data_IF_721041663004
#
_entry.id   IF_721041663004
#
_cell.length_a   1.000
_cell.length_b   1.000
_cell.length_c   1.000
_cell.angle_alpha   90.00
_cell.angle_beta   90.00
_cell.angle_gamma   90.00
#
_symmetry.space_group_name_H-M   'P 1'
#
loop_
_entity.id
_entity.type
_entity.pdbx_description
1 polymer ?
#
# COMPACT_ATOMS: atom_id res chain seq x y z
N UNK A 1 -42.33 7.95 101.11
CA UNK A 1 -41.41 8.94 100.90
C UNK A 1 -40.27 8.52 100.06
N UNK A 2 -39.80 7.08 101.02
CA UNK A 2 -38.52 6.46 99.88
C UNK A 2 -38.96 5.35 98.46
N UNK A 3 -40.56 5.51 98.75
CA UNK A 3 -40.68 4.73 97.30
C UNK A 3 -40.82 6.30 96.08
N UNK A 4 -41.38 7.04 96.61
CA UNK A 4 -41.35 8.38 95.10
C UNK A 4 -39.92 9.13 95.11
N UNK A 5 -39.17 8.80 96.11
CA UNK A 5 -37.58 9.14 95.88
C UNK A 5 -36.97 8.25 94.88
N UNK A 6 -37.15 6.72 94.71
CA UNK A 6 -36.45 5.56 93.98
C UNK A 6 -37.17 5.37 92.72
N UNK A 7 -38.23 6.22 92.30
CA UNK A 7 -39.03 6.33 91.28
C UNK A 7 -38.65 7.91 90.79
N UNK A 8 -38.32 9.16 91.42
CA UNK A 8 -37.80 9.75 90.86
C UNK A 8 -36.04 9.88 90.02
N UNK A 9 -35.22 8.85 91.32
CA UNK A 9 -34.35 8.14 90.36
C UNK A 9 -33.91 7.36 89.48
N UNK A 10 -34.91 6.67 90.01
CA UNK A 10 -35.23 5.96 88.16
C UNK A 10 -35.71 6.89 86.88
N UNK A 11 -36.68 7.17 87.17
CA UNK A 11 -36.60 8.56 86.04
C UNK A 11 -35.73 9.16 85.33
N UNK A 12 -35.07 9.74 86.33
CA UNK A 12 -33.98 10.73 86.38
C UNK A 12 -32.78 9.77 85.32
N UNK A 13 -32.65 8.68 85.86
CA UNK A 13 -31.42 7.98 85.16
C UNK A 13 -32.01 7.29 83.89
N UNK A 14 -33.27 6.87 83.66
CA UNK A 14 -33.68 6.65 82.19
C UNK A 14 -33.64 8.00 81.58
N UNK A 15 -33.98 8.88 81.86
CA UNK A 15 -33.54 10.50 80.80
C UNK A 15 -32.81 10.50 80.61
N UNK A 16 -31.30 10.18 81.49
CA UNK A 16 -29.81 10.20 81.64
C UNK A 16 -29.15 9.34 80.48
N UNK A 17 -29.82 8.18 80.39
CA UNK A 17 -29.39 7.21 79.67
C UNK A 17 -29.66 7.31 77.92
N UNK A 18 -31.35 7.71 77.84
CA UNK A 18 -31.91 7.97 76.76
C UNK A 18 -31.18 9.38 76.28
N UNK A 19 -31.05 10.12 76.24
CA UNK A 19 -30.39 11.33 75.87
C UNK A 19 -28.74 10.86 75.34
N UNK A 20 -27.96 10.25 76.45
CA UNK A 20 -26.54 9.49 75.95
C UNK A 20 -26.97 9.29 74.69
N UNK A 21 -27.82 8.07 74.65
CA UNK A 21 -28.22 7.10 73.68
C UNK A 21 -28.40 7.92 72.39
N UNK A 22 -29.25 9.18 72.55
CA UNK A 22 -29.46 9.64 71.27
C UNK A 22 -28.51 10.85 70.97
N UNK A 23 -27.31 11.10 72.18
CA UNK A 23 -25.97 11.43 71.44
C UNK A 23 -25.42 11.15 70.57
N UNK A 24 -25.20 9.72 71.31
CA UNK A 24 -24.38 8.72 70.41
C UNK A 24 -24.99 8.38 69.16
N UNK A 25 -25.97 8.42 69.16
CA UNK A 25 -26.76 7.94 67.50
C UNK A 25 -26.65 9.15 66.51
N UNK A 26 -26.76 10.21 67.42
CA UNK A 26 -26.21 11.96 66.70
C UNK A 26 -24.86 11.84 65.76
N UNK A 27 -24.09 11.38 67.05
CA UNK A 27 -22.68 11.20 66.63
C UNK A 27 -21.94 10.40 65.54
N UNK A 28 -23.12 8.88 65.60
CA UNK A 28 -22.85 8.12 64.65
C UNK A 28 -23.10 8.61 63.21
N UNK A 29 -24.59 8.97 63.40
CA UNK A 29 -24.85 9.54 61.78
C UNK A 29 -24.25 10.46 61.43
N UNK A 30 -23.54 11.70 62.22
CA UNK A 30 -22.41 12.32 61.77
C UNK A 30 -21.45 12.06 61.00
N UNK A 31 -20.44 10.71 61.71
CA UNK A 31 -19.53 10.64 61.58
C UNK A 31 -19.34 9.07 59.96
N UNK A 32 -20.92 8.95 60.23
CA UNK A 32 -20.95 7.92 58.91
C UNK A 32 -21.09 8.87 57.81
N UNK A 33 -21.99 10.51 57.52
CA UNK A 33 -22.20 11.03 56.41
C UNK A 33 -20.69 11.68 56.25
N UNK A 34 -19.99 12.02 57.44
CA UNK A 34 -18.49 12.67 57.17
C UNK A 34 -17.56 11.78 56.14
N UNK A 35 -17.34 9.73 56.76
CA UNK A 35 -16.68 8.98 55.56
C UNK A 35 -17.73 8.65 54.38
N UNK A 36 -18.69 8.85 54.66
CA UNK A 36 -19.46 9.09 53.32
C UNK A 36 -19.41 9.78 52.04
N UNK A 37 -18.96 11.31 53.08
CA UNK A 37 -18.83 11.78 52.09
C UNK A 37 -17.77 12.10 51.52
N UNK A 38 -16.76 11.69 52.41
CA UNK A 38 -14.97 11.59 51.88
C UNK A 38 -14.81 10.53 51.07
N UNK A 39 -15.64 9.26 50.92
CA UNK A 39 -15.16 8.43 50.38
C UNK A 39 -16.32 8.74 48.45
N UNK A 40 -17.35 9.30 48.60
CA UNK A 40 -17.95 9.96 47.17
C UNK A 40 -16.79 11.09 47.14
N UNK A 41 -16.20 12.10 47.72
CA UNK A 41 -15.43 13.04 47.15
C UNK A 41 -13.90 12.37 45.94
N UNK A 42 -13.61 10.93 46.73
CA UNK A 42 -12.46 10.41 46.28
C UNK A 42 -12.75 9.92 45.03
N UNK A 43 -13.98 9.21 44.89
CA UNK A 43 -15.01 8.38 43.86
C UNK A 43 -14.75 9.55 42.51
N UNK A 44 -15.18 10.79 43.04
CA UNK A 44 -15.29 11.94 42.05
C UNK A 44 -14.10 12.10 41.51
N UNK A 45 -12.87 11.93 42.26
CA UNK A 45 -11.42 12.74 41.74
C UNK A 45 -11.28 11.79 41.18
N UNK A 46 -11.64 10.37 41.53
CA UNK A 46 -10.83 8.99 40.26
C UNK A 46 -11.40 9.21 38.84
N UNK A 47 -12.79 9.23 38.91
CA UNK A 47 -13.65 9.65 38.12
C UNK A 47 -13.39 10.46 36.76
N UNK A 48 -13.36 11.96 37.59
CA UNK A 48 -12.73 13.16 36.97
C UNK A 48 -10.88 12.76 36.22
N UNK A 49 -10.35 12.28 37.37
CA UNK A 49 -8.97 11.97 36.62
C UNK A 49 -8.82 10.79 35.58
N UNK A 50 -9.57 10.16 35.62
CA UNK A 50 -10.15 9.36 34.12
C UNK A 50 -10.27 9.77 33.09
N UNK A 51 -11.27 10.71 33.39
CA UNK A 51 -11.54 11.60 31.92
C UNK A 51 -10.47 12.62 31.76
N UNK A 52 -10.28 13.29 32.47
CA UNK A 52 -8.96 13.99 32.43
C UNK A 52 -8.25 13.40 31.07
N UNK A 53 -7.64 12.31 31.78
CA UNK A 53 -6.90 11.21 31.11
C UNK A 53 -6.84 10.77 30.19
N UNK A 54 -8.47 10.21 29.76
CA UNK A 54 -8.80 9.73 28.29
C UNK A 54 -8.83 10.67 27.49
N UNK A 55 -9.67 11.85 27.94
CA UNK A 55 -9.78 13.24 27.06
C UNK A 55 -7.98 13.72 26.25
N UNK A 56 -7.21 13.85 27.19
CA UNK A 56 -5.27 14.16 27.06
C UNK A 56 -5.38 12.84 25.93
N UNK A 57 -5.40 11.73 26.50
CA UNK A 57 -5.05 10.68 25.41
C UNK A 57 -5.69 10.46 24.29
N UNK A 58 -6.95 10.99 23.33
CA UNK A 58 -7.79 11.47 22.34
C UNK A 58 -7.17 12.61 21.69
N UNK A 59 -6.98 13.52 22.59
CA UNK A 59 -6.26 14.74 21.89
C UNK A 59 -5.17 14.19 21.31
N UNK A 60 -4.26 13.81 22.37
CA UNK A 60 -2.31 13.17 21.79
C UNK A 60 -2.80 12.32 20.44
N UNK A 61 -3.50 11.65 20.67
CA UNK A 61 -3.68 10.66 19.35
C UNK A 61 -4.47 11.22 18.02
N UNK A 62 -5.47 12.89 18.23
CA UNK A 62 -5.51 13.34 16.89
C UNK A 62 -4.46 13.83 16.65
N UNK A 63 -3.49 14.32 17.79
CA UNK A 63 -2.34 15.77 17.06
C UNK A 63 -1.26 14.26 16.67
N UNK A 64 -0.72 13.40 16.79
CA UNK A 64 0.25 12.71 16.26
C UNK A 64 -0.65 12.11 14.88
N UNK A 65 -1.50 11.57 14.72
CA UNK A 65 -2.42 11.36 13.76
C UNK A 65 -2.36 12.39 12.36
N UNK A 66 -2.63 13.77 13.11
CA UNK A 66 -2.68 15.30 12.19
C UNK A 66 -1.33 15.33 11.32
N UNK A 67 -0.29 15.01 12.37
CA UNK A 67 1.41 15.00 12.34
C UNK A 67 1.64 14.05 11.70
N UNK A 68 1.29 13.24 11.24
CA UNK A 68 1.63 11.97 10.61
C UNK A 68 1.27 12.23 8.86
N UNK A 69 -0.49 12.46 9.55
CA UNK A 69 -1.12 12.88 8.14
C UNK A 69 -0.08 14.17 7.87
N UNK A 70 0.01 15.13 8.13
CA UNK A 70 0.73 16.23 7.41
C UNK A 70 2.40 15.91 6.51
N UNK A 71 3.28 15.04 7.52
CA UNK A 71 4.46 14.51 7.49
C UNK A 71 3.87 13.68 5.84
N UNK A 72 3.63 13.02 5.75
CA UNK A 72 2.84 12.61 4.71
C UNK A 72 2.76 12.93 3.41
N UNK A 73 1.59 13.68 3.31
CA UNK A 73 1.26 15.13 2.54
C UNK A 73 2.78 15.53 1.92
N UNK A 74 3.45 16.20 3.22
CA UNK A 74 4.75 16.61 2.92
C UNK A 74 5.74 15.78 1.87
N UNK A 75 5.89 14.66 2.24
CA UNK A 75 6.59 13.68 1.75
C UNK A 75 6.32 13.52 -0.05
N UNK A 76 5.29 12.87 0.14
CA UNK A 76 4.60 12.85 -1.31
C UNK A 76 4.50 14.38 -2.21
N UNK A 77 4.29 15.14 -1.63
CA UNK A 77 4.63 17.02 -2.60
C UNK A 77 5.63 17.17 -2.77
N UNK A 78 7.11 16.51 -1.94
CA UNK A 78 8.61 17.08 -2.68
C UNK A 78 9.07 15.61 -3.14
N UNK A 79 8.32 14.30 -3.03
CA UNK A 79 8.46 13.53 -3.59
C UNK A 79 8.30 13.95 -5.52
N UNK A 80 6.82 14.63 -5.65
CA UNK A 80 6.04 14.85 -6.86
C UNK A 80 6.72 16.18 -7.50
N UNK A 81 7.29 16.93 -6.67
CA UNK A 81 8.09 18.14 -7.30
C UNK A 81 9.64 17.57 -7.50
N UNK A 82 9.68 16.99 -6.85
CA UNK A 82 11.10 16.10 -7.52
C UNK A 82 10.62 15.05 -8.89
N UNK A 83 9.59 14.70 -8.81
CA UNK A 83 9.71 14.05 -10.21
C UNK A 83 9.73 15.14 -11.72
N UNK A 84 8.58 16.06 -10.81
CA UNK A 84 8.13 16.79 -11.62
C UNK A 84 9.50 17.99 -12.87
N UNK A 85 10.51 18.70 -11.43
CA UNK A 85 11.52 18.60 -11.67
C UNK A 85 12.35 17.53 -12.68
N UNK A 86 12.54 16.67 -12.25
CA UNK A 86 13.18 15.65 -13.28
C UNK A 86 13.18 15.71 -14.58
N UNK A 87 11.47 15.54 -14.65
CA UNK A 87 11.02 15.99 -15.86
C UNK A 87 10.77 17.31 -17.02
N UNK A 88 10.56 17.87 -16.22
CA UNK A 88 10.87 19.14 -16.49
C UNK A 88 12.46 19.67 -16.95
N UNK A 89 13.13 19.12 -16.65
CA UNK A 89 14.76 19.23 -16.87
C UNK A 89 14.92 17.96 -18.06
N UNK A 90 14.20 16.82 -18.07
CA UNK A 90 14.32 15.93 -19.18
C UNK A 90 13.91 16.73 -19.75
N UNK A 91 12.68 17.39 -20.10
CA UNK A 91 11.77 17.92 -21.62
C UNK A 91 12.50 19.02 -21.34
N UNK A 92 12.93 20.09 -21.49
CA UNK A 92 13.93 21.03 -21.51
C UNK A 92 15.41 20.42 -22.41
N UNK A 93 16.10 19.20 -21.81
CA UNK A 93 16.77 18.60 -22.23
C UNK A 93 16.72 17.75 -23.87
N UNK A 94 15.40 17.64 -24.18
CA UNK A 94 14.95 16.97 -25.07
C UNK A 94 14.71 18.07 -26.36
N UNK A 95 13.97 19.43 -25.68
CA UNK A 95 13.99 20.81 -26.39
C UNK A 95 15.80 20.85 -26.89
N UNK A 96 16.17 21.57 -26.11
CA UNK A 96 17.53 21.72 -26.48
C UNK A 96 18.35 20.58 -27.34
N UNK A 97 18.11 19.79 -27.84
CA UNK A 97 18.34 18.17 -28.37
C UNK A 97 17.64 18.83 -29.93
N UNK A 98 16.57 18.76 -29.94
CA UNK A 98 15.64 18.88 -31.22
C UNK A 98 16.25 20.26 -31.56
N UNK A 99 16.41 21.10 -31.15
CA UNK A 99 16.99 22.75 -31.23
C UNK A 99 18.23 22.91 -31.99
N UNK A 100 19.28 21.77 -31.39
CA UNK A 100 20.28 21.73 -32.25
C UNK A 100 20.58 20.70 -33.34
N UNK A 101 19.70 19.74 -33.23
CA UNK A 101 19.45 19.11 -34.46
C UNK A 101 19.19 20.24 -35.89
N UNK A 102 18.57 21.24 -35.90
CA UNK A 102 18.39 21.70 -37.06
C UNK A 102 16.63 21.91 -36.77
N UNK A 103 16.04 21.77 -35.68
CA UNK A 103 14.28 21.67 -35.84
C UNK A 103 14.16 20.46 -36.77
N UNK A 104 14.80 19.58 -37.01
CA UNK A 104 14.52 17.89 -37.15
C UNK A 104 14.02 17.21 -36.02
N UNK A 105 12.70 16.92 -35.76
CA UNK A 105 12.23 16.06 -34.99
C UNK A 105 12.39 14.48 -35.30
N UNK A 106 12.15 14.21 -35.97
CA UNK A 106 12.45 13.16 -36.74
C UNK A 106 13.96 12.44 -36.44
N UNK A 107 15.53 13.17 -36.48
CA UNK A 107 16.62 13.09 -36.38
C UNK A 107 16.54 12.71 -34.63
N UNK A 108 16.14 13.59 -34.18
CA UNK A 108 15.91 13.93 -32.54
C UNK A 108 15.49 12.59 -31.73
N UNK A 109 14.22 12.14 -32.25
CA UNK A 109 13.47 10.89 -32.02
C UNK A 109 14.12 9.77 -32.60
N UNK A 110 15.11 9.74 -33.47
CA UNK A 110 15.91 8.63 -33.74
C UNK A 110 17.43 8.20 -32.75
N UNK A 111 18.01 9.50 -32.48
CA UNK A 111 18.80 9.97 -31.39
C UNK A 111 18.29 9.13 -29.47
N UNK A 112 17.08 9.90 -29.49
CA UNK A 112 16.75 9.21 -28.14
C UNK A 112 16.25 8.00 -28.23
N UNK A 113 15.80 7.51 -29.41
CA UNK A 113 15.49 5.69 -29.78
C UNK A 113 16.88 4.97 -29.33
N UNK A 114 18.07 5.86 -30.40
CA UNK A 114 19.28 4.88 -29.98
C UNK A 114 19.74 4.83 -28.26
N UNK A 115 19.84 5.95 -27.84
CA UNK A 115 19.95 6.12 -26.29
C UNK A 115 19.15 5.20 -25.23
N UNK A 116 18.09 5.36 -25.80
CA UNK A 116 16.92 3.93 -24.46
C UNK A 116 17.11 2.76 -25.01
N UNK A 117 17.35 2.21 -26.93
CA UNK A 117 17.63 1.14 -26.78
C UNK A 117 19.14 0.15 -25.90
N UNK A 118 19.99 1.21 -25.47
CA UNK A 118 20.90 0.36 -24.44
C UNK A 118 20.36 -0.05 -23.30
N UNK A 119 19.43 0.97 -22.65
CA UNK A 119 18.78 0.82 -21.24
C UNK A 119 17.79 -0.07 -21.64
N UNK A 120 16.94 -0.63 -22.61
CA UNK A 120 16.47 -1.90 -22.72
C UNK A 120 17.13 -2.57 -23.02
N UNK A 121 18.48 -3.28 -23.31
CA UNK A 121 19.31 -4.17 -23.77
C UNK A 121 19.85 -4.81 -22.20
N UNK A 122 20.53 -3.87 -21.74
CA UNK A 122 20.86 -3.92 -20.41
C UNK A 122 20.03 -4.64 -19.65
N UNK A 123 18.74 -4.41 -19.14
CA UNK A 123 17.76 -4.69 -18.71
C UNK A 123 16.89 -6.22 -19.26
N UNK A 124 16.97 -6.36 -20.49
CA UNK A 124 17.04 -7.91 -20.67
C UNK A 124 17.75 -8.67 -20.64
N UNK A 125 19.48 -8.33 -20.92
CA UNK A 125 19.97 -9.22 -20.52
C UNK A 125 20.13 -9.12 -18.91
N UNK A 126 19.44 -8.58 -18.32
CA UNK A 126 19.75 -8.73 -16.92
C UNK A 126 18.77 -9.34 -16.77
N UNK A 127 17.66 -9.86 -16.85
CA UNK A 127 16.35 -10.50 -16.95
C UNK A 127 16.68 -11.84 -17.71
N UNK A 128 17.35 -12.16 -18.56
CA UNK A 128 18.45 -13.24 -19.30
C UNK A 128 19.34 -13.72 -18.34
N UNK A 129 20.15 -12.97 -17.28
CA UNK A 129 20.71 -13.79 -16.19
C UNK A 129 20.21 -14.18 -15.00
N UNK A 130 18.82 -13.67 -14.85
CA UNK A 130 18.01 -14.31 -13.79
C UNK A 130 17.06 -15.34 -14.31
N UNK A 131 17.33 -15.39 -15.55
CA UNK A 131 16.86 -16.97 -15.98
C UNK A 131 17.91 -18.06 -16.02
N UNK A 132 17.81 -18.39 -15.10
CA UNK A 132 18.63 -19.90 -14.64
C UNK A 132 17.39 -20.92 -15.80
N UNK A 133 17.95 -21.56 -16.68
CA UNK A 133 17.37 -22.33 -17.96
C UNK A 133 17.48 -23.77 -16.80
N UNK A 134 16.37 -23.78 -15.54
CA UNK A 134 16.32 -24.94 -15.01
C UNK A 134 15.43 -25.76 -15.65
N UNK A 135 16.32 -26.76 -16.45
CA UNK A 135 16.05 -27.79 -16.93
C UNK A 135 14.51 -27.49 -18.87
N UNK A 136 16.25 -27.88 -19.81
CA UNK A 136 15.66 -28.20 -20.61
C UNK A 136 14.86 -29.92 -20.23
N UNK A 137 13.74 -29.84 -19.94
CA UNK A 137 13.15 -31.30 -20.09
C UNK A 137 12.64 -31.13 -21.79
N UNK A 138 13.40 -32.08 -22.36
CA UNK A 138 12.41 -32.58 -24.07
C UNK A 138 11.77 -33.27 -23.42
N UNK A 139 10.31 -32.82 -23.78
CA UNK A 139 9.25 -33.96 -23.92
C UNK A 139 9.54 -34.44 -25.36
N UNK A 140 10.23 -35.74 -25.59
CA UNK A 140 10.15 -36.54 -26.05
C UNK A 140 8.95 -37.12 -25.93
N UNK A 141 7.71 -36.65 -26.31
CA UNK A 141 6.47 -37.41 -26.27
C UNK A 141 6.46 -38.62 -26.91
N UNK A 142 6.65 -39.85 -26.37
CA UNK A 142 6.92 -41.13 -26.70
C UNK A 142 5.68 -41.53 -27.68
N UNK A 143 6.51 -41.59 -28.83
CA UNK A 143 5.44 -42.06 -30.08
C UNK A 143 6.29 -43.90 -30.57
N UNK A 144 6.16 -44.79 -29.56
CA UNK A 144 7.05 -45.71 -30.20
C UNK A 144 6.06 -46.46 -31.82
N UNK A 145 7.39 -46.29 -32.44
CA UNK A 145 6.86 -46.72 -33.97
C UNK A 145 7.89 -46.70 -35.06
N UNK A 146 8.79 -47.64 -35.05
CA UNK A 146 9.22 -48.61 -35.91
C UNK A 146 10.08 -47.51 -37.17
N UNK A 147 11.83 -47.73 -36.87
CA UNK A 147 12.04 -47.50 -37.95
C UNK A 147 12.99 -46.15 -38.31
N UNK A 148 14.13 -46.63 -38.30
CA UNK A 148 15.28 -45.30 -39.19
C UNK A 148 15.71 -44.47 -38.66
N UNK A 149 16.91 -44.59 -38.17
CA UNK A 149 18.40 -43.95 -36.98
C UNK A 149 18.22 -42.34 -37.55
N UNK A 150 17.41 -41.32 -37.03
CA UNK A 150 17.01 -39.62 -37.60
C UNK A 150 17.11 -39.24 -35.96
N UNK A 151 18.42 -38.93 -35.24
CA UNK A 151 18.37 -38.10 -34.02
C UNK A 151 17.52 -37.00 -33.86
N UNK A 152 16.77 -37.19 -33.02
CA UNK A 152 15.81 -35.73 -32.73
C UNK A 152 16.49 -34.23 -32.94
N UNK A 153 17.89 -34.25 -33.39
CA UNK A 153 18.11 -32.83 -33.56
C UNK A 153 17.60 -32.52 -35.18
N UNK A 154 17.77 -33.46 -35.81
CA UNK A 154 17.10 -32.95 -37.01
C UNK A 154 15.26 -32.63 -37.71
N UNK A 155 14.83 -33.16 -36.23
CA UNK A 155 13.77 -33.15 -36.19
C UNK A 155 12.79 -31.22 -35.84
N UNK A 156 13.86 -30.95 -34.90
CA UNK A 156 14.27 -29.61 -34.35
C UNK A 156 14.14 -28.36 -35.61
N UNK A 157 15.56 -28.71 -36.45
CA UNK A 157 15.85 -27.62 -37.58
C UNK A 157 14.52 -27.68 -38.86
N UNK A 158 13.84 -28.97 -39.01
CA UNK A 158 12.61 -28.77 -39.87
C UNK A 158 11.69 -28.51 -39.63
N UNK A 159 11.01 -28.33 -38.49
CA UNK A 159 10.39 -27.70 -37.69
C UNK A 159 10.10 -25.98 -37.73
N UNK A 160 11.61 -25.66 -37.60
CA UNK A 160 11.87 -24.23 -36.94
C UNK A 160 11.77 -23.63 -38.78
N UNK A 161 12.38 -24.59 -39.95
CA UNK A 161 11.82 -24.33 -41.22
C UNK A 161 9.92 -24.27 -41.58
N UNK A 162 9.44 -24.77 -40.89
CA UNK A 162 7.61 -25.18 -41.40
C UNK A 162 6.75 -24.21 -40.55
N UNK A 163 7.25 -23.40 -39.49
CA UNK A 163 6.72 -22.41 -38.48
C UNK A 163 6.82 -20.80 -38.65
N UNK A 164 7.21 -20.61 -39.74
CA UNK A 164 6.73 -19.07 -40.40
C UNK A 164 5.63 -19.36 -41.01
N UNK A 165 4.61 -18.82 -40.31
CA UNK A 165 3.12 -18.53 -41.42
C UNK A 165 3.59 -17.23 -41.74
N UNK A 166 3.06 -16.69 -42.77
CA UNK A 166 3.30 -15.98 -43.78
C UNK A 166 3.31 -14.93 -43.12
N UNK A 167 4.51 -14.33 -42.41
CA UNK A 167 3.87 -12.71 -41.86
C UNK A 167 3.57 -11.83 -43.03
N UNK A 168 3.32 -11.91 -44.08
CA UNK A 168 3.00 -10.62 -44.68
C UNK A 168 1.05 -10.55 -44.31
N UNK A 169 0.23 -11.92 -44.07
CA UNK A 169 -0.76 -11.59 -44.01
C UNK A 169 -0.92 -10.70 -42.16
N UNK A 170 -0.14 -10.88 -41.28
CA UNK A 170 -0.14 -10.64 -40.04
C UNK A 170 0.33 -8.91 -39.85
N UNK A 171 0.76 -8.83 -40.82
CA UNK A 171 1.67 -7.22 -40.96
C UNK A 171 0.80 -6.38 -41.73
N UNK A 172 -0.14 -6.84 -42.55
CA UNK A 172 -1.41 -5.91 -42.98
C UNK A 172 -2.67 -6.04 -42.10
N UNK A 173 -3.12 -6.90 -41.47
CA UNK A 173 -4.26 -6.63 -40.47
C UNK A 173 -3.89 -5.34 -39.51
N UNK A 174 -2.41 -5.64 -38.93
CA UNK A 174 -1.81 -4.43 -38.24
C UNK A 174 -1.55 -3.48 -38.55
N UNK A 175 -1.98 -3.11 -39.53
CA UNK A 175 -1.97 -1.32 -40.50
C UNK A 175 -0.55 -1.12 -40.62
N UNK A 176 0.74 -1.83 -40.24
CA UNK A 176 2.09 -1.44 -40.19
C UNK A 176 2.46 -1.44 -41.53
N UNK A 177 2.83 -0.59 -42.18
CA UNK A 177 3.61 -0.69 -43.73
C UNK A 177 4.94 -1.05 -43.62
N UNK A 178 5.49 -1.73 -43.83
CA UNK A 178 6.85 -2.21 -43.62
C UNK A 178 7.93 -1.22 -45.01
N UNK A 179 9.04 -0.50 -44.41
CA UNK A 179 9.50 0.24 -45.71
C UNK A 179 10.12 -0.45 -46.23
N UNK A 180 10.28 0.08 -48.13
CA UNK A 180 10.29 -0.49 -48.88
C UNK A 180 11.40 -1.88 -49.69
N UNK A 181 12.36 -1.36 -48.82
CA UNK A 181 13.57 -2.53 -48.88
C UNK A 181 13.68 -3.45 -48.36
N UNK A 182 12.54 -4.39 -48.05
CA UNK A 182 12.12 -5.65 -47.16
C UNK A 182 11.64 -6.17 -48.92
N UNK A 183 11.41 -5.75 -49.96
CA UNK A 183 11.03 -6.16 -51.40
C UNK A 183 9.57 -6.34 -51.80
N UNK A 184 9.54 -5.51 -53.22
CA UNK A 184 8.21 -5.06 -53.46
C UNK A 184 7.62 -6.66 -54.39
N UNK A 185 6.54 -6.92 -54.12
CA UNK A 185 5.74 -7.93 -54.66
C UNK A 185 5.10 -7.17 -56.44
N UNK A 186 6.72 -7.71 -57.47
CA UNK A 186 5.67 -7.74 -58.38
C UNK A 186 4.72 -8.57 -58.62
N UNK A 187 3.40 -7.39 -58.98
CA UNK A 187 2.51 -7.88 -59.43
C UNK A 187 2.33 -8.00 -60.62
N UNK A 188 2.08 -8.94 -60.63
CA UNK A 188 1.71 -9.97 -61.60
C UNK A 188 0.84 -10.78 -62.11
N UNK A 189 -0.64 -10.61 -62.52
CA UNK A 189 -1.86 -11.13 -62.94
C UNK A 189 -2.76 -10.36 -63.24
N UNK A 190 -2.13 -10.17 -64.83
CA UNK A 190 -3.18 -9.78 -65.64
C UNK A 190 -2.53 -11.06 -67.21
N UNK A 191 -2.87 -12.33 -66.75
CA UNK A 191 -2.89 -12.70 -68.28
C UNK A 191 -4.23 -13.05 -69.03
N UNK A 192 -4.15 -12.07 -69.91
CA UNK A 192 -5.28 -11.82 -70.87
C UNK A 192 -5.09 -13.32 -71.93
N UNK A 193 -5.80 -13.85 -72.19
CA UNK A 193 -6.07 -15.08 -73.43
C UNK A 193 -7.00 -14.65 -74.29
N UNK A 194 -5.99 -15.08 -75.51
CA UNK A 194 -6.96 -14.64 -76.53
C UNK A 194 -7.52 -16.22 -77.01
#
# INVERSE_FOLDING_TARGET
>A
LAEKEAEADRRAEVARRTAETEIQKAQYVLEQERLRAEEIVREEIAKTQIEIAAEAEAERSRRVAKGEADAILYKYEAEAKGVQQVLDAKAEGYGRLIQSSGGDARAAATLLMVEKIESMVSAQVEAIRNLKIDKITVWDGGNGGAGDGSSSTSNFVSSLVRSLPPIHDVAKMAGVELPEYLGKVSDDSQIDVE
#
